data_IF_492996878606
#
_entry.id   IF_492996878606
#
_cell.length_a   1.000
_cell.length_b   1.000
_cell.length_c   1.000
_cell.angle_alpha   90.00
_cell.angle_beta   90.00
_cell.angle_gamma   90.00
#
_symmetry.space_group_name_H-M   'P 1'
#
loop_
_entity.id
_entity.type
_entity.pdbx_description
1 polymer ?
#
# COMPACT_ATOMS: atom_id res chain seq x y z
N UNK A 1 21.79 34.76 6.57
CA UNK A 1 20.97 34.62 7.36
C UNK A 1 20.66 33.14 7.03
N UNK A 2 20.72 32.59 8.03
CA UNK A 2 19.96 30.42 8.01
C UNK A 2 18.63 30.70 7.83
N UNK A 3 18.14 29.62 7.53
CA UNK A 3 16.96 29.15 8.24
C UNK A 3 17.25 27.60 9.11
N UNK A 4 16.34 27.24 9.60
CA UNK A 4 16.14 26.18 10.81
C UNK A 4 14.49 25.40 10.77
N UNK A 5 15.02 24.74 11.05
CA UNK A 5 13.72 24.09 10.76
C UNK A 5 12.98 24.05 11.79
N UNK A 6 11.93 23.75 12.17
CA UNK A 6 10.84 23.69 13.34
C UNK A 6 9.93 22.90 13.31
N UNK A 7 9.51 21.81 13.91
CA UNK A 7 8.10 21.24 13.92
C UNK A 7 7.85 20.79 15.42
N UNK A 8 6.29 20.98 15.43
CA UNK A 8 5.50 20.67 16.98
C UNK A 8 5.43 21.63 18.08
N UNK A 9 4.33 21.52 18.29
CA UNK A 9 3.88 21.75 19.34
C UNK A 9 2.11 21.64 19.61
N UNK A 10 0.80 20.78 20.61
CA UNK A 10 -0.04 20.69 21.18
C UNK A 10 -1.06 21.44 20.66
N UNK A 11 -2.26 21.02 21.09
CA UNK A 11 -3.18 20.49 22.28
C UNK A 11 -4.32 19.24 22.02
N UNK A 12 -4.74 18.34 22.59
CA UNK A 12 -5.00 18.31 24.03
C UNK A 12 -6.32 18.32 24.83
N UNK A 13 -6.54 17.22 25.26
CA UNK A 13 -8.29 16.77 26.22
C UNK A 13 -9.00 17.29 25.68
N UNK A 14 -10.78 17.48 25.81
CA UNK A 14 -11.28 16.58 26.94
C UNK A 14 -12.63 15.83 26.87
N UNK A 15 -13.53 15.10 27.89
CA UNK A 15 -13.34 14.05 28.90
C UNK A 15 -14.63 13.59 29.57
N UNK A 16 -14.64 12.37 30.05
CA UNK A 16 -15.50 11.56 30.59
C UNK A 16 -17.21 11.07 30.14
N UNK A 17 -17.98 9.90 30.71
CA UNK A 17 -17.84 9.40 31.85
C UNK A 17 -18.37 7.67 31.32
N UNK A 18 -18.18 6.62 31.72
CA UNK A 18 -18.87 6.65 33.00
C UNK A 18 -18.13 5.19 34.05
N UNK A 19 -18.97 4.94 35.22
CA UNK A 19 -18.27 3.97 35.77
C UNK A 19 -18.78 2.63 36.71
N UNK A 20 -17.56 1.71 37.65
CA UNK A 20 -17.30 0.32 37.27
C UNK A 20 -18.93 -0.36 38.13
N UNK A 21 -19.66 -1.25 39.01
CA UNK A 21 -19.94 -1.88 39.93
C UNK A 21 -20.09 -3.39 39.99
N UNK A 22 -18.95 -3.90 41.31
CA UNK A 22 -19.92 -5.04 42.09
C UNK A 22 -19.16 -6.67 41.37
N UNK A 23 -18.33 -7.47 41.77
CA UNK A 23 -18.33 -8.14 41.60
C UNK A 23 -19.08 -9.50 43.18
N UNK A 24 -19.34 -10.33 42.77
CA UNK A 24 -20.39 -10.99 43.92
C UNK A 24 -20.55 -12.59 43.53
N UNK A 25 -19.65 -13.67 44.13
CA UNK A 25 -19.72 -14.71 43.55
C UNK A 25 -20.51 -15.66 44.44
N UNK A 26 -20.91 -16.69 44.18
CA UNK A 26 -21.69 -18.35 44.78
C UNK A 26 -21.29 -19.27 43.89
N UNK A 27 -21.51 -20.54 44.71
CA UNK A 27 -20.88 -21.95 44.15
C UNK A 27 -22.60 -22.65 43.68
N UNK A 28 -22.57 -23.22 42.49
CA UNK A 28 -22.45 -24.71 42.93
C UNK A 28 -22.94 -25.09 41.44
N UNK A 29 -22.70 -26.66 41.42
CA UNK A 29 -23.30 -27.83 40.79
C UNK A 29 -23.74 -27.81 39.42
N UNK A 30 -22.95 -28.85 38.59
CA UNK A 30 -23.64 -29.85 37.48
C UNK A 30 -24.92 -29.34 36.38
N UNK A 31 -24.19 -29.62 35.30
CA UNK A 31 -24.96 -29.31 33.65
C UNK A 31 -24.20 -29.20 32.57
N UNK A 32 -23.84 -30.48 31.87
CA UNK A 32 -23.40 -30.59 31.10
C UNK A 32 -24.80 -29.90 29.22
N UNK A 33 -24.32 -29.18 28.71
CA UNK A 33 -24.81 -28.72 28.05
C UNK A 33 -23.86 -28.14 26.65
N UNK A 34 -23.65 -28.73 25.80
CA UNK A 34 -22.19 -28.33 24.87
C UNK A 34 -23.28 -27.31 24.22
N UNK A 35 -22.13 -26.25 23.78
CA UNK A 35 -22.60 -25.00 22.72
C UNK A 35 -21.43 -24.65 21.94
N UNK A 36 -21.52 -24.82 20.45
CA UNK A 36 -20.29 -24.14 19.69
C UNK A 36 -19.83 -23.01 19.09
N UNK A 37 -18.80 -22.28 19.89
CA UNK A 37 -18.48 -20.85 19.60
C UNK A 37 -16.98 -20.95 19.32
N UNK A 38 -16.71 -20.24 18.70
CA UNK A 38 -14.97 -20.23 17.65
C UNK A 38 -14.52 -18.67 18.85
N UNK A 39 -13.62 -19.48 19.34
CA UNK A 39 -13.31 -18.24 20.38
C UNK A 39 -11.94 -17.62 19.24
N UNK A 40 -12.36 -16.11 19.27
CA UNK A 40 -11.32 -15.74 18.74
C UNK A 40 -10.20 -14.86 20.00
N UNK A 41 -9.74 -15.70 20.58
CA UNK A 41 -8.58 -15.21 21.59
C UNK A 41 -7.64 -13.99 21.28
N UNK A 42 -8.02 -13.02 21.56
CA UNK A 42 -7.02 -11.74 21.73
C UNK A 42 -5.97 -11.80 22.96
N UNK A 43 -4.48 -12.69 22.13
CA UNK A 43 -3.31 -12.64 23.28
C UNK A 43 -2.65 -11.71 23.32
N UNK A 44 -2.76 -10.37 24.22
CA UNK A 44 -1.72 -9.33 24.56
C UNK A 44 -0.80 -9.98 25.95
N UNK A 45 0.90 -9.77 25.05
CA UNK A 45 2.08 -9.77 26.00
C UNK A 45 3.46 -8.91 25.43
N UNK A 46 3.77 -8.57 25.91
CA UNK A 46 4.81 -7.61 25.70
C UNK A 46 6.09 -7.97 26.27
N UNK A 47 6.98 -8.88 25.54
CA UNK A 47 8.28 -9.06 25.43
C UNK A 47 9.25 -8.96 24.57
N UNK A 48 10.23 -8.04 24.58
CA UNK A 48 11.22 -7.76 22.95
C UNK A 48 12.21 -9.16 22.70
N UNK A 49 13.17 -8.96 21.60
CA UNK A 49 13.68 -9.03 21.00
C UNK A 49 13.52 -10.41 20.26
N UNK A 50 13.84 -10.20 19.16
CA UNK A 50 14.72 -11.16 17.45
C UNK A 50 13.53 -11.75 17.19
N UNK A 51 13.99 -12.07 15.58
CA UNK A 51 13.61 -13.24 14.74
C UNK A 51 12.75 -12.63 13.88
N UNK A 52 12.89 -12.30 12.75
CA UNK A 52 11.50 -11.97 11.60
C UNK A 52 11.52 -13.83 11.01
N UNK A 53 10.59 -13.90 10.55
CA UNK A 53 10.01 -15.26 10.20
C UNK A 53 9.87 -14.95 8.39
N UNK A 54 10.38 -15.83 7.98
CA UNK A 54 10.30 -15.31 6.22
C UNK A 54 9.05 -16.31 5.97
N UNK A 55 8.39 -15.73 5.04
CA UNK A 55 7.09 -16.66 4.68
C UNK A 55 7.26 -17.19 3.15
N UNK A 56 7.59 -18.52 3.17
CA UNK A 56 7.44 -18.85 1.84
C UNK A 56 6.13 -19.01 1.17
N UNK A 57 6.11 -18.17 0.35
CA UNK A 57 4.63 -19.01 -0.96
C UNK A 57 5.75 -19.58 -1.87
N UNK A 58 5.37 -20.90 -1.85
CA UNK A 58 5.16 -22.33 -3.01
C UNK A 58 4.38 -21.62 -3.91
N UNK A 59 4.94 -21.09 -5.19
CA UNK A 59 4.22 -21.07 -5.99
C UNK A 59 3.77 -22.31 -7.46
N UNK A 60 2.67 -22.64 -6.82
CA UNK A 60 1.57 -23.66 -7.52
C UNK A 60 1.75 -23.31 -8.80
N UNK A 61 1.89 -24.27 -9.73
CA UNK A 61 2.08 -24.35 -11.33
C UNK A 61 0.94 -25.07 -12.21
N UNK A 62 -0.65 -24.83 -12.45
CA UNK A 62 -0.96 -25.94 -12.60
C UNK A 62 -1.76 -26.00 -14.16
N UNK A 63 -0.33 -26.54 -14.74
CA UNK A 63 -0.75 -26.97 -16.10
C UNK A 63 -0.15 -28.55 -16.57
N UNK A 64 -0.95 -29.29 -16.13
CA UNK A 64 -0.41 -31.11 -16.47
C UNK A 64 -1.42 -31.76 -14.72
N UNK A 65 -2.37 -32.36 -15.18
CA UNK A 65 -2.13 -33.56 -15.96
C UNK A 65 -4.05 -33.76 -16.57
N UNK A 66 -3.96 -35.11 -17.20
CA UNK A 66 -4.88 -34.73 -18.11
C UNK A 66 -6.22 -35.77 -17.85
N UNK A 67 -7.29 -36.11 -18.51
CA UNK A 67 -8.66 -36.72 -18.18
C UNK A 67 -8.08 -37.85 -17.85
N UNK A 68 -8.92 -38.62 -16.76
CA UNK A 68 -9.09 -40.27 -16.55
C UNK A 68 -10.59 -40.40 -15.37
N UNK A 69 -11.51 -40.81 -16.30
CA UNK A 69 -12.83 -40.80 -15.67
C UNK A 69 -13.32 -42.09 -15.43
N UNK A 70 -13.46 -43.09 -14.90
CA UNK A 70 -13.96 -44.26 -14.30
C UNK A 70 -14.07 -44.41 -12.78
N UNK A 71 -14.81 -43.83 -11.68
CA UNK A 71 -15.83 -44.71 -11.28
C UNK A 71 -15.50 -45.79 -10.86
N UNK A 72 -15.40 -46.41 -9.33
CA UNK A 72 -14.84 -47.46 -8.75
C UNK A 72 -15.14 -47.61 -7.37
N UNK A 73 -16.49 -48.01 -7.35
CA UNK A 73 -17.46 -48.62 -6.05
C UNK A 73 -18.74 -49.45 -6.63
N UNK A 74 -19.18 -50.78 -6.01
CA UNK A 74 -19.03 -51.49 -4.97
C UNK A 74 -19.03 -52.55 -5.10
N UNK A 75 -18.99 -54.06 -3.99
CA UNK A 75 -19.03 -55.08 -4.25
C UNK A 75 -18.74 -56.33 -4.80
N UNK A 76 -18.32 -57.46 -4.57
CA UNK A 76 -19.01 -58.42 -5.30
C UNK A 76 -17.56 -59.96 -5.23
N UNK A 77 -17.71 -60.65 -4.47
CA UNK A 77 -17.68 -61.98 -4.83
C UNK A 77 -16.60 -62.93 -4.95
N UNK A 78 -15.38 -63.50 -3.63
CA UNK A 78 -15.27 -64.75 -4.11
C UNK A 78 -14.34 -65.87 -5.04
N UNK A 79 -13.11 -66.16 -4.07
CA UNK A 79 -12.47 -67.46 -4.58
C UNK A 79 -11.91 -68.49 -5.46
N UNK A 80 -10.28 -68.07 -5.47
CA UNK A 80 -9.61 -69.38 -5.65
C UNK A 80 -8.23 -68.86 -4.94
N UNK A 81 -7.41 -69.92 -4.11
CA UNK A 81 -6.76 -71.26 -4.72
C UNK A 81 -5.68 -71.36 -5.53
N UNK A 82 -4.64 -71.49 -5.42
CA UNK A 82 -3.75 -72.25 -4.67
C UNK A 82 -2.41 -71.83 -4.88
N UNK A 83 -1.77 -71.89 -3.84
CA UNK A 83 0.02 -72.55 -3.49
C UNK A 83 1.06 -71.43 -4.51
N UNK A 84 1.72 -71.21 -3.11
CA UNK A 84 3.41 -70.94 -2.76
C UNK A 84 3.64 -72.08 -3.38
N UNK A 85 4.90 -72.58 -3.69
CA UNK A 85 6.06 -72.53 -3.00
C UNK A 85 7.81 -72.39 -3.29
N UNK A 86 8.42 -72.05 -2.17
CA UNK A 86 9.67 -72.54 -2.08
C UNK A 86 10.80 -71.93 -3.06
N UNK A 87 11.98 -71.61 -2.57
CA UNK A 87 13.61 -72.02 -2.85
C UNK A 87 14.19 -73.18 -3.62
N UNK A 88 14.52 -72.47 -4.63
CA UNK A 88 15.90 -73.49 -4.84
C UNK A 88 16.73 -72.55 -5.81
N UNK A 89 18.25 -72.29 -5.29
CA UNK A 89 19.25 -71.73 -5.62
C UNK A 89 19.76 -72.55 -7.19
N UNK A 90 20.83 -71.41 -7.37
CA UNK A 90 21.97 -72.03 -8.86
C UNK A 90 23.23 -71.26 -8.00
N UNK A 91 23.99 -71.86 -7.32
CA UNK A 91 25.55 -71.58 -7.64
C UNK A 91 25.48 -72.25 -8.86
N UNK A 92 26.90 -71.26 -9.87
CA UNK A 92 28.11 -71.06 -9.14
C UNK A 92 28.21 -69.83 -10.57
N UNK A 93 28.56 -68.81 -10.45
CA UNK A 93 30.54 -68.36 -10.41
C UNK A 93 30.85 -67.15 -10.13
N UNK A 94 32.00 -66.76 -9.10
CA UNK A 94 32.34 -65.40 -8.71
C UNK A 94 33.58 -65.86 -9.38
N UNK A 95 33.35 -64.16 -10.77
CA UNK A 95 34.49 -63.67 -11.17
C UNK A 95 35.03 -62.62 -10.81
N UNK A 96 35.52 -61.87 -9.97
CA UNK A 96 35.38 -60.47 -8.99
C UNK A 96 35.89 -59.59 -10.14
N UNK A 97 34.73 -58.27 -10.64
CA UNK A 97 35.55 -56.92 -10.74
C UNK A 97 34.10 -56.33 -10.45
N UNK A 98 33.82 -56.34 -8.77
CA UNK A 98 33.26 -55.29 -7.93
C UNK A 98 33.62 -53.49 -8.44
N UNK A 99 33.35 -52.96 -9.85
CA UNK A 99 34.08 -52.01 -10.31
C UNK A 99 32.77 -50.57 -10.10
N UNK A 100 33.35 -50.01 -8.92
CA UNK A 100 32.40 -48.76 -8.60
C UNK A 100 31.61 -48.33 -9.92
N UNK A 101 30.43 -47.82 -9.81
CA UNK A 101 29.92 -47.07 -11.21
C UNK A 101 30.70 -45.77 -10.99
N UNK A 102 31.02 -45.11 -12.56
CA UNK A 102 31.69 -44.50 -12.54
C UNK A 102 30.83 -42.87 -12.06
N UNK A 103 31.59 -41.80 -11.67
CA UNK A 103 30.77 -40.56 -11.20
C UNK A 103 30.09 -39.87 -12.10
N UNK A 104 28.94 -39.23 -11.72
CA UNK A 104 28.64 -37.95 -12.35
C UNK A 104 29.37 -37.16 -13.12
N UNK A 105 29.70 -37.08 -14.34
CA UNK A 105 30.17 -36.64 -14.79
C UNK A 105 31.75 -37.14 -15.55
N UNK A 106 32.10 -38.39 -15.27
CA UNK A 106 33.08 -39.56 -16.10
C UNK A 106 32.62 -40.01 -16.75
N UNK A 107 33.03 -39.70 -17.99
CA UNK A 107 32.98 -40.38 -19.02
C UNK A 107 34.03 -41.01 -19.66
N UNK A 108 33.61 -42.42 -20.42
CA UNK A 108 34.37 -43.51 -21.08
C UNK A 108 34.41 -43.43 -22.67
N UNK A 109 33.01 -43.15 -23.26
CA UNK A 109 32.49 -42.62 -24.67
C UNK A 109 33.24 -40.77 -24.39
N UNK A 110 33.54 -40.89 -25.78
CA UNK A 110 34.59 -39.79 -26.24
C UNK A 110 33.48 -38.77 -26.67
N UNK A 111 32.11 -39.51 -27.73
CA UNK A 111 31.61 -38.74 -28.39
C UNK A 111 30.90 -37.92 -27.52
N UNK A 112 30.06 -38.49 -26.37
CA UNK A 112 29.09 -37.41 -25.05
C UNK A 112 30.17 -36.78 -24.70
N UNK A 113 31.11 -37.09 -23.93
CA UNK A 113 32.49 -35.81 -23.75
C UNK A 113 32.72 -34.87 -24.31
N UNK A 114 32.75 -35.05 -25.74
CA UNK A 114 33.47 -33.90 -26.86
C UNK A 114 32.33 -33.23 -27.19
N UNK A 115 30.50 -33.38 -27.16
CA UNK A 115 29.48 -32.49 -27.51
C UNK A 115 29.12 -31.97 -26.11
N UNK A 116 29.70 -31.86 -24.83
CA UNK A 116 29.53 -31.09 -23.77
C UNK A 116 30.77 -30.30 -23.15
N UNK A 117 31.65 -31.28 -23.36
CA UNK A 117 33.05 -30.34 -23.37
C UNK A 117 33.48 -29.04 -24.74
N UNK A 118 32.72 -29.06 -25.85
CA UNK A 118 32.87 -28.09 -26.40
C UNK A 118 31.37 -26.53 -26.17
N UNK A 119 31.17 -26.92 -24.97
CA UNK A 119 30.57 -25.85 -24.05
C UNK A 119 31.48 -25.35 -22.90
N UNK A 120 32.85 -25.94 -22.90
CA UNK A 120 33.62 -24.86 -22.00
C UNK A 120 34.49 -23.81 -22.32
N UNK A 121 34.56 -22.74 -21.72
CA UNK A 121 35.14 -21.20 -22.02
C UNK A 121 36.73 -21.54 -21.68
N UNK A 122 37.15 -22.74 -21.07
CA UNK A 122 38.62 -23.25 -20.61
C UNK A 122 38.90 -24.29 -21.71
N UNK A 123 40.12 -24.23 -22.30
CA UNK A 123 40.80 -25.03 -23.29
C UNK A 123 40.71 -26.71 -22.09
N UNK A 124 40.66 -27.82 -22.90
CA UNK A 124 40.65 -29.11 -22.02
C UNK A 124 42.34 -29.11 -21.29
N UNK A 125 42.07 -29.54 -20.35
CA UNK A 125 43.42 -30.26 -19.52
C UNK A 125 43.95 -31.61 -19.79
N UNK A 126 44.87 -32.30 -19.92
CA UNK A 126 45.26 -33.44 -19.76
C UNK A 126 45.93 -33.61 -18.27
N UNK A 127 45.31 -34.84 -17.64
CA UNK A 127 46.07 -35.35 -16.71
C UNK A 127 46.60 -36.99 -16.50
N UNK A 128 47.00 -37.36 -15.83
CA UNK A 128 47.19 -39.03 -15.81
C UNK A 128 46.87 -39.57 -13.91
N UNK A 129 45.75 -40.12 -13.94
CA UNK A 129 45.22 -41.53 -13.16
C UNK A 129 46.52 -42.75 -12.98
N UNK A 130 47.61 -42.47 -12.42
CA UNK A 130 47.97 -43.92 -12.07
C UNK A 130 47.68 -45.51 -12.10
N UNK A 131 48.51 -46.36 -12.03
CA UNK A 131 47.92 -47.71 -11.95
C UNK A 131 47.83 -47.79 -10.63
N UNK A 132 46.36 -48.51 -10.40
CA UNK A 132 45.89 -48.57 -8.71
C UNK A 132 45.50 -47.05 -8.37
N UNK A 133 45.41 -46.16 -9.05
CA UNK A 133 44.96 -44.83 -8.46
C UNK A 133 43.67 -44.64 -8.47
N UNK A 134 42.70 -44.17 -7.88
CA UNK A 134 40.90 -43.56 -7.86
C UNK A 134 41.51 -42.37 -8.38
N UNK A 135 39.97 -41.68 -9.30
CA UNK A 135 40.32 -40.67 -9.48
C UNK A 135 39.96 -39.58 -8.15
N UNK A 136 40.64 -38.16 -8.56
CA UNK A 136 41.06 -37.67 -7.66
C UNK A 136 40.08 -36.94 -7.41
N UNK A 137 38.74 -36.75 -6.84
CA UNK A 137 38.00 -35.78 -6.17
C UNK A 137 38.20 -35.91 -5.04
N UNK A 138 39.44 -34.87 -4.71
CA UNK A 138 38.82 -34.05 -3.30
C UNK A 138 37.42 -33.43 -2.87
N UNK A 139 36.65 -34.54 -2.60
CA UNK A 139 35.46 -33.39 -1.97
C UNK A 139 35.57 -32.48 -0.89
N UNK A 140 35.48 -31.17 -1.97
CA UNK A 140 35.10 -30.14 -1.08
C UNK A 140 33.36 -29.75 -0.85
N UNK A 141 33.22 -30.09 0.58
CA UNK A 141 32.21 -30.00 0.91
C UNK A 141 32.09 -28.58 2.26
N UNK A 142 33.16 -27.90 1.81
CA UNK A 142 33.32 -26.64 2.64
C UNK A 142 34.04 -25.22 1.62
N UNK A 143 33.16 -24.21 1.12
CA UNK A 143 33.43 -23.66 1.62
C UNK A 143 32.30 -22.58 0.75
N UNK A 144 30.68 -22.99 1.31
CA UNK A 144 29.92 -21.83 0.36
C UNK A 144 29.69 -20.79 1.48
N UNK A 145 30.77 -20.25 2.48
CA UNK A 145 31.14 -19.88 3.73
C UNK A 145 32.21 -18.58 3.58
N UNK A 146 33.01 -18.43 2.56
CA UNK A 146 33.92 -17.98 2.59
C UNK A 146 33.70 -16.98 1.35
N UNK A 147 32.24 -15.91 1.97
CA UNK A 147 32.94 -14.57 1.19
C UNK A 147 32.95 -13.36 2.20
N UNK A 148 34.15 -13.37 3.09
CA UNK A 148 34.67 -11.99 3.21
C UNK A 148 35.90 -12.52 3.35
N UNK A 149 37.06 -11.50 3.07
CA UNK A 149 38.58 -11.29 3.13
C UNK A 149 39.25 -12.01 2.41
N UNK A 150 39.29 -12.33 1.02
CA UNK A 150 40.24 -12.34 0.07
C UNK A 150 40.43 -11.96 -0.97
N UNK A 151 40.76 -10.60 -1.25
CA UNK A 151 41.55 -9.94 -2.60
C UNK A 151 42.41 -10.80 -2.80
N UNK A 152 42.64 -11.78 -3.28
CA UNK A 152 43.88 -12.14 -3.48
C UNK A 152 43.83 -13.28 -5.44
N UNK A 153 44.95 -12.25 -6.04
CA UNK A 153 45.22 -13.17 -7.58
C UNK A 153 44.44 -13.75 -8.32
N UNK A 154 43.76 -13.07 -9.21
CA UNK A 154 42.33 -14.09 -9.63
C UNK A 154 43.59 -14.72 -11.00
N UNK A 155 44.86 -15.18 -11.08
CA UNK A 155 45.75 -15.64 -11.73
C UNK A 155 45.81 -17.28 -11.46
N UNK A 156 46.18 -18.50 -12.04
CA UNK A 156 45.45 -19.50 -11.79
C UNK A 156 45.14 -20.01 -10.75
N UNK A 157 43.88 -21.22 -11.25
CA UNK A 157 43.14 -22.20 -9.45
C UNK A 157 44.76 -23.14 -9.15
N UNK A 158 44.91 -23.51 -8.57
CA UNK A 158 45.64 -24.78 -7.79
C UNK A 158 45.34 -25.56 -8.66
N UNK A 159 46.85 -25.96 -9.71
CA UNK A 159 46.34 -26.39 -10.77
C UNK A 159 45.38 -27.79 -11.02
N UNK A 160 44.95 -28.48 -10.31
CA UNK A 160 44.62 -29.82 -10.27
C UNK A 160 43.79 -30.25 -9.73
N UNK A 161 43.12 -29.14 -8.78
CA UNK A 161 41.88 -29.27 -8.20
C UNK A 161 40.39 -29.49 -9.00
N UNK A 162 39.56 -30.09 -8.81
CA UNK A 162 38.25 -30.91 -9.86
C UNK A 162 37.29 -29.95 -9.02
N UNK A 163 35.97 -29.23 -9.71
CA UNK A 163 35.12 -28.77 -9.60
C UNK A 163 34.00 -29.68 -10.10
N UNK A 164 33.00 -29.59 -8.64
CA UNK A 164 32.05 -30.96 -9.18
C UNK A 164 31.03 -31.00 -10.61
N UNK A 165 31.22 -29.50 -11.31
CA UNK A 165 30.57 -29.89 -12.59
C UNK A 165 31.50 -29.84 -13.41
N UNK A 166 33.23 -29.92 -13.70
CA UNK A 166 33.70 -30.23 -14.30
C UNK A 166 33.74 -31.81 -14.81
N UNK A 167 34.17 -32.53 -16.29
CA UNK A 167 33.59 -33.70 -16.87
C UNK A 167 34.77 -33.55 -17.33
N UNK A 168 34.88 -35.35 -17.46
CA UNK A 168 36.28 -35.91 -17.47
C UNK A 168 36.20 -37.12 -18.53
N UNK A 169 36.62 -36.80 -19.36
CA UNK A 169 37.05 -38.20 -20.30
C UNK A 169 38.26 -39.01 -19.71
N UNK A 170 37.62 -39.99 -19.33
CA UNK A 170 39.02 -41.40 -18.77
C UNK A 170 39.35 -42.86 -19.75
N UNK A 171 40.70 -42.38 -20.69
CA UNK A 171 40.58 -43.49 -21.72
C UNK A 171 42.29 -44.38 -21.10
N UNK A 172 42.41 -45.17 -21.12
CA UNK A 172 40.81 -46.36 -20.84
C UNK A 172 40.53 -46.27 -19.24
N UNK A 173 39.50 -47.44 -19.56
CA UNK A 173 38.56 -46.74 -18.51
C UNK A 173 39.14 -47.20 -17.00
N UNK A 174 38.89 -46.23 -16.07
CA UNK A 174 39.77 -46.38 -15.08
C UNK A 174 39.32 -47.90 -14.35
N UNK A 175 38.26 -48.08 -13.98
CA UNK A 175 37.76 -49.57 -13.81
C UNK A 175 38.89 -50.28 -14.09
N UNK A 176 39.52 -50.07 -15.19
CA UNK A 176 40.25 -51.36 -15.88
C UNK A 176 41.65 -51.53 -14.94
N UNK A 177 42.11 -50.35 -13.89
CA UNK A 177 42.83 -50.40 -13.04
C UNK A 177 44.24 -50.41 -13.90
N UNK A 178 44.55 -50.07 -15.04
CA UNK A 178 46.03 -49.92 -15.47
C UNK A 178 45.93 -48.83 -15.63
N UNK A 179 45.96 -47.65 -14.58
CA UNK A 179 45.89 -45.96 -15.38
C UNK A 179 44.92 -45.69 -16.04
N UNK A 180 44.63 -44.38 -16.55
CA UNK A 180 44.21 -43.84 -17.46
C UNK A 180 44.89 -42.13 -17.70
N UNK A 181 44.99 -41.92 -18.93
CA UNK A 181 44.39 -40.41 -19.20
C UNK A 181 43.40 -39.91 -19.12
N UNK A 182 43.35 -38.80 -18.80
CA UNK A 182 42.20 -37.64 -17.91
C UNK A 182 42.04 -36.84 -18.60
N UNK A 183 41.44 -36.26 -19.84
CA UNK A 183 40.51 -35.41 -20.02
C UNK A 183 39.86 -34.78 -19.65
N UNK A 184 40.03 -33.30 -19.43
CA UNK A 184 38.90 -32.46 -18.57
C UNK A 184 39.26 -31.28 -19.01
N UNK A 185 37.43 -31.25 -18.75
CA UNK A 185 36.68 -29.68 -19.31
C UNK A 185 36.27 -28.95 -18.39
N UNK A 186 36.36 -28.08 -17.80
CA UNK A 186 35.99 -27.35 -17.17
C UNK A 186 35.20 -26.30 -16.91
N UNK A 187 34.09 -26.58 -16.18
CA UNK A 187 32.53 -25.36 -15.53
C UNK A 187 33.06 -24.30 -15.14
N UNK A 188 32.23 -23.53 -16.17
CA UNK A 188 32.59 -21.66 -15.74
C UNK A 188 31.77 -21.28 -14.79
N UNK A 189 32.19 -20.85 -13.69
CA UNK A 189 31.79 -19.59 -12.67
C UNK A 189 30.91 -19.10 -12.92
N UNK A 190 29.98 -18.64 -12.25
CA UNK A 190 28.69 -18.15 -12.47
C UNK A 190 28.28 -17.36 -11.18
N UNK A 191 27.90 -16.00 -10.85
CA UNK A 191 27.13 -15.22 -10.09
C UNK A 191 25.48 -14.80 -10.98
N UNK A 192 24.60 -15.62 -10.17
CA UNK A 192 23.39 -14.75 -10.90
C UNK A 192 22.93 -13.73 -9.84
N UNK A 193 22.20 -12.68 -10.33
CA UNK A 193 21.76 -11.57 -9.48
C UNK A 193 20.44 -11.23 -9.87
N UNK A 194 19.70 -11.68 -8.28
CA UNK A 194 17.78 -11.72 -8.88
C UNK A 194 17.67 -11.14 -7.68
N UNK A 195 16.83 -10.13 -8.05
CA UNK A 195 16.18 -9.04 -6.86
C UNK A 195 17.61 -8.80 -5.94
N UNK A 196 18.50 -8.71 -5.82
CA UNK A 196 19.76 -8.05 -5.51
C UNK A 196 20.29 -9.23 -4.87
N UNK A 197 19.71 -10.42 -4.65
CA UNK A 197 20.04 -11.97 -3.84
C UNK A 197 20.96 -12.38 -5.18
N UNK A 198 22.21 -12.70 -4.67
CA UNK A 198 23.24 -13.35 -5.00
C UNK A 198 22.88 -15.04 -5.64
N UNK A 199 23.78 -15.35 -6.13
CA UNK A 199 23.60 -17.04 -6.30
C UNK A 199 24.94 -17.34 -7.13
N UNK A 200 25.66 -18.26 -6.59
CA UNK A 200 26.45 -18.58 -6.77
C UNK A 200 26.78 -20.50 -6.97
N UNK A 201 27.39 -20.62 -8.72
CA UNK A 201 27.48 -21.76 -9.05
C UNK A 201 28.25 -22.11 -10.39
N UNK A 202 28.35 -23.39 -10.65
CA UNK A 202 29.79 -23.80 -11.48
C UNK A 202 28.37 -24.84 -12.26
N UNK A 203 29.21 -24.46 -13.70
CA UNK A 203 28.18 -25.05 -14.86
C UNK A 203 28.98 -24.97 -16.16
N UNK A 204 28.66 -25.93 -17.24
CA UNK A 204 28.51 -25.86 -18.49
C UNK A 204 27.97 -24.78 -18.94
N UNK A 205 26.77 -24.46 -18.81
CA UNK A 205 26.10 -23.50 -19.53
C UNK A 205 26.02 -22.47 -20.42
N UNK A 206 25.87 -23.04 -21.72
CA UNK A 206 26.48 -22.52 -22.75
C UNK A 206 26.03 -20.78 -22.61
N UNK A 207 24.70 -21.16 -22.39
CA UNK A 207 23.56 -19.60 -22.66
C UNK A 207 22.93 -19.60 -20.90
N UNK A 208 22.81 -18.07 -21.40
CA UNK A 208 21.57 -17.58 -20.04
C UNK A 208 20.24 -18.32 -19.63
N UNK A 209 19.33 -18.96 -20.78
CA UNK A 209 18.22 -19.89 -21.01
C UNK A 209 19.19 -21.06 -20.12
N UNK A 210 19.85 -21.65 -20.64
CA UNK A 210 20.47 -22.64 -20.04
C UNK A 210 20.56 -22.67 -18.56
N UNK A 211 21.61 -21.55 -18.22
CA UNK A 211 22.22 -21.52 -16.76
C UNK A 211 21.02 -21.43 -15.90
N UNK A 212 19.88 -20.55 -16.56
CA UNK A 212 18.70 -20.20 -15.73
C UNK A 212 17.77 -21.33 -15.32
N UNK A 213 17.56 -22.56 -16.37
CA UNK A 213 17.00 -23.12 -16.66
C UNK A 213 17.78 -24.61 -14.98
N UNK A 214 18.76 -24.74 -15.19
CA UNK A 214 19.59 -25.37 -14.40
C UNK A 214 18.87 -25.04 -12.76
N UNK A 215 18.85 -23.42 -12.82
CA UNK A 215 19.17 -23.53 -11.72
C UNK A 215 16.79 -23.33 -11.24
N UNK A 216 16.46 -23.50 -11.99
CA UNK A 216 14.46 -22.99 -12.27
C UNK A 216 14.03 -22.05 -12.55
N UNK A 217 15.18 -21.25 -12.75
CA UNK A 217 14.59 -19.65 -12.96
C UNK A 217 14.41 -19.70 -13.85
N UNK A 218 12.64 -19.19 -13.84
CA UNK A 218 12.22 -18.58 -14.72
C UNK A 218 11.92 -16.99 -15.14
N UNK A 219 12.13 -16.39 -16.16
CA UNK A 219 11.96 -14.99 -16.02
C UNK A 219 10.37 -14.94 -16.80
N UNK A 220 9.93 -13.63 -16.42
CA UNK A 220 8.55 -13.43 -16.25
C UNK A 220 8.66 -12.29 -17.99
N UNK A 221 7.27 -12.07 -18.39
CA UNK A 221 7.21 -11.59 -19.92
C UNK A 221 7.96 -10.35 -20.29
N UNK A 222 8.09 -9.30 -18.56
CA UNK A 222 8.41 -8.06 -18.97
C UNK A 222 10.14 -7.96 -18.02
N UNK A 223 10.57 -9.14 -17.83
CA UNK A 223 11.98 -8.83 -16.88
C UNK A 223 12.74 -8.78 -17.75
N UNK A 224 13.96 -8.11 -17.33
CA UNK A 224 14.96 -8.07 -18.13
C UNK A 224 16.25 -8.95 -17.71
N UNK A 225 17.03 -9.44 -18.57
CA UNK A 225 18.07 -9.54 -18.07
C UNK A 225 19.54 -8.73 -18.97
N UNK A 226 20.61 -8.77 -18.44
CA UNK A 226 21.21 -7.92 -18.97
C UNK A 226 22.35 -8.11 -20.20
N UNK A 227 21.80 -9.47 -20.55
CA UNK A 227 22.30 -10.07 -22.24
C UNK A 227 21.40 -11.01 -22.66
N UNK A 228 21.12 -11.29 -23.77
CA UNK A 228 20.06 -11.47 -24.62
C UNK A 228 20.26 -13.50 -24.11
N UNK A 229 19.20 -13.79 -23.69
CA UNK A 229 19.14 -14.85 -23.01
C UNK A 229 19.51 -16.53 -24.21
N UNK A 230 19.59 -16.12 -25.00
CA UNK A 230 19.81 -17.35 -26.22
C UNK A 230 21.22 -17.06 -27.21
N UNK A 231 21.82 -16.37 -26.63
CA UNK A 231 23.19 -15.41 -27.11
C UNK A 231 24.06 -16.45 -26.22
N UNK A 232 25.40 -17.12 -27.03
CA UNK A 232 26.60 -18.35 -26.58
C UNK A 232 27.25 -17.26 -25.50
N UNK A 233 27.60 -17.59 -23.89
CA UNK A 233 28.40 -17.07 -23.52
C UNK A 233 29.56 -17.42 -23.83
N UNK A 234 30.80 -16.30 -23.59
CA UNK A 234 32.32 -16.62 -24.29
C UNK A 234 33.31 -15.97 -23.31
N UNK A 235 34.37 -16.28 -23.72
CA UNK A 235 35.78 -15.45 -22.50
C UNK A 235 35.09 -13.99 -22.10
N UNK A 236 34.69 -13.15 -23.66
CA UNK A 236 34.51 -11.97 -23.10
C UNK A 236 33.57 -11.51 -21.82
N UNK A 237 32.84 -12.78 -21.47
CA UNK A 237 31.51 -12.32 -20.87
C UNK A 237 32.30 -12.26 -19.65
N UNK A 238 33.83 -13.30 -18.83
CA UNK A 238 34.21 -13.41 -18.03
C UNK A 238 34.23 -11.75 -17.22
N UNK A 239 33.65 -11.46 -16.08
CA UNK A 239 34.55 -10.55 -15.14
C UNK A 239 35.99 -10.75 -14.87
N UNK A 240 36.74 -9.82 -15.62
CA UNK A 240 38.40 -9.70 -15.25
C UNK A 240 39.15 -9.95 -14.10
N UNK A 241 38.32 -9.46 -12.81
CA UNK A 241 38.71 -9.21 -11.01
C UNK A 241 38.33 -10.55 -10.96
N UNK A 242 37.29 -11.28 -11.03
CA UNK A 242 36.69 -12.75 -10.24
C UNK A 242 37.08 -13.91 -11.27
N UNK A 243 36.82 -13.55 -12.81
CA UNK A 243 37.01 -14.74 -13.59
C UNK A 243 35.89 -15.29 -13.81
N UNK A 244 34.53 -14.90 -13.63
CA UNK A 244 33.42 -15.11 -13.59
C UNK A 244 32.22 -14.55 -14.22
N UNK A 245 31.29 -15.27 -14.95
CA UNK A 245 30.02 -14.46 -15.42
C UNK A 245 29.12 -14.31 -14.73
N UNK A 246 29.41 -12.93 -14.26
CA UNK A 246 28.18 -12.73 -13.29
C UNK A 246 26.98 -12.25 -14.43
N UNK A 247 25.86 -12.17 -13.94
CA UNK A 247 24.79 -12.10 -14.59
C UNK A 247 23.67 -11.35 -13.97
N UNK A 248 22.92 -10.95 -14.35
CA UNK A 248 21.72 -9.34 -13.72
C UNK A 248 20.95 -9.60 -13.89
N UNK A 249 19.65 -10.01 -13.07
CA UNK A 249 17.87 -9.76 -13.87
C UNK A 249 17.30 -8.98 -12.66
N UNK A 250 16.72 -7.87 -13.91
CA UNK A 250 15.85 -6.71 -13.09
C UNK A 250 14.42 -7.70 -13.58
N UNK A 251 13.45 -7.71 -12.22
CA UNK A 251 12.45 -7.98 -12.02
C UNK A 251 11.22 -7.18 -12.32
N UNK A 252 10.28 -7.07 -13.18
CA UNK A 252 9.27 -6.02 -13.36
C UNK A 252 8.46 -6.10 -13.27
N UNK A 253 7.77 -5.98 -12.53
CA UNK A 253 6.19 -5.89 -12.46
C UNK A 253 5.49 -4.55 -12.92
N UNK A 254 4.22 -4.80 -13.58
CA UNK A 254 3.57 -3.86 -13.91
C UNK A 254 2.02 -4.28 -13.41
N UNK A 255 1.33 -3.49 -13.29
CA UNK A 255 0.32 -3.08 -11.86
C UNK A 255 -0.60 -2.35 -12.14
N UNK A 256 -1.86 -2.56 -12.11
CA UNK A 256 -2.99 -1.54 -12.03
C UNK A 256 -3.04 -0.84 -10.11
N UNK A 257 -3.01 0.11 -9.91
CA UNK A 257 -3.52 1.16 -8.60
C UNK A 257 -4.32 1.86 -8.16
N UNK A 258 -5.21 1.90 -7.61
CA UNK A 258 -6.59 2.32 -7.74
C UNK A 258 -6.12 3.31 -6.55
N UNK A 259 -6.27 4.61 -6.66
CA UNK A 259 -6.44 5.93 -5.09
C UNK A 259 -7.80 6.52 -5.38
N UNK A 260 -8.46 6.42 -4.52
CA UNK A 260 -9.53 7.70 -4.24
C UNK A 260 -9.44 8.81 -3.21
N UNK A 261 -9.77 9.69 -3.58
CA UNK A 261 -9.32 11.15 -3.96
C UNK A 261 -11.27 11.93 -2.88
N UNK A 262 -10.71 12.69 -2.01
CA UNK A 262 -12.03 13.07 -1.43
C UNK A 262 -12.07 14.66 -1.98
N UNK A 263 -13.25 15.01 -2.85
CA UNK A 263 -13.48 16.11 -3.35
C UNK A 263 -14.48 17.27 -2.01
N UNK A 264 -13.78 18.60 -2.09
CA UNK A 264 -14.87 19.39 -0.94
C UNK A 264 -15.90 19.91 -1.10
N UNK A 265 -16.77 20.20 -0.58
CA UNK A 265 -17.77 20.60 -1.00
C UNK A 265 -17.55 22.42 -1.12
N UNK A 266 -18.54 23.46 -1.76
CA UNK A 266 -18.63 24.62 -1.52
C UNK A 266 -19.46 24.91 -0.71
N UNK A 267 -19.13 26.22 -0.04
CA UNK A 267 -20.32 27.07 0.71
C UNK A 267 -21.04 27.97 0.08
N UNK A 268 -22.27 27.98 0.48
CA UNK A 268 -23.13 29.41 -0.59
C UNK A 268 -24.07 29.56 0.27
N UNK A 269 -23.81 31.02 0.75
CA UNK A 269 -24.50 31.93 1.46
C UNK A 269 -25.13 32.38 0.52
N UNK A 270 -26.82 32.28 0.91
CA UNK A 270 -27.82 33.30 0.14
C UNK A 270 -29.08 33.97 1.08
N UNK A 271 -29.50 34.78 0.87
CA UNK A 271 -30.46 35.76 1.12
C UNK A 271 -31.85 35.58 0.89
N UNK A 272 -32.71 35.74 1.80
CA UNK A 272 -33.92 35.44 1.37
C UNK A 272 -35.26 36.30 2.46
N UNK A 273 -35.93 37.15 1.12
CA UNK A 273 -36.33 38.10 2.07
C UNK A 273 -38.13 37.65 2.09
N UNK A 274 -38.21 36.41 2.05
CA UNK A 274 -39.33 35.57 2.88
C UNK A 274 -39.21 35.29 3.98
N UNK A 275 -38.21 35.09 4.69
CA UNK A 275 -37.35 34.62 5.84
C UNK A 275 -36.96 35.48 7.14
N UNK A 276 -37.53 35.52 8.30
CA UNK A 276 -37.83 36.51 9.28
C UNK A 276 -36.04 36.87 9.41
N UNK A 277 -35.51 38.27 9.55
CA UNK A 277 -34.25 38.39 9.75
C UNK A 277 -33.88 37.95 10.79
N UNK A 278 -32.75 37.38 11.60
CA UNK A 278 -32.22 36.74 12.23
C UNK A 278 -32.21 34.86 12.21
N UNK A 279 -33.44 34.70 11.64
CA UNK A 279 -33.63 33.16 11.25
C UNK A 279 -32.55 32.47 9.88
N UNK A 280 -31.66 31.53 10.22
CA UNK A 280 -30.57 30.93 9.42
C UNK A 280 -31.64 29.73 8.88
N UNK A 281 -31.15 29.48 8.12
CA UNK A 281 -31.87 27.75 7.34
C UNK A 281 -30.18 27.05 7.03
N UNK A 282 -29.88 26.01 7.32
CA UNK A 282 -28.52 25.18 6.61
C UNK A 282 -29.02 23.58 5.92
N UNK A 283 -28.67 23.48 4.71
CA UNK A 283 -28.65 22.63 4.02
C UNK A 283 -27.32 22.10 4.59
N UNK A 284 -26.98 20.85 5.23
CA UNK A 284 -25.30 20.29 4.95
C UNK A 284 -24.85 19.90 3.70
N UNK A 285 -23.96 20.21 3.57
CA UNK A 285 -22.70 19.50 2.31
C UNK A 285 -22.22 18.43 2.28
N UNK A 286 -22.02 17.65 1.06
CA UNK A 286 -21.55 16.73 1.11
C UNK A 286 -20.32 16.63 0.51
N UNK A 287 -19.29 15.30 0.64
CA UNK A 287 -18.47 15.46 -0.31
C UNK A 287 -18.56 14.76 -1.11
N UNK A 288 -17.73 15.06 -2.04
CA UNK A 288 -17.46 14.26 -3.30
C UNK A 288 -16.60 12.90 -3.18
N UNK A 289 -16.35 12.02 -4.29
CA UNK A 289 -14.99 11.19 -4.73
C UNK A 289 -15.03 10.96 -5.84
N UNK A 290 -13.67 11.41 -5.71
CA UNK A 290 -13.07 10.90 -7.31
C UNK A 290 -12.29 9.79 -7.02
N UNK A 291 -11.99 8.77 -7.86
CA UNK A 291 -11.24 7.47 -7.93
C UNK A 291 -10.39 7.83 -9.59
N UNK A 292 -8.86 7.53 -8.96
CA UNK A 292 -7.82 7.61 -10.46
C UNK A 292 -7.36 6.27 -10.35
N UNK A 293 -7.35 5.64 -11.45
CA UNK A 293 -6.79 4.40 -11.66
C UNK A 293 -4.82 4.64 -12.55
N UNK A 294 -4.19 4.28 -11.88
CA UNK A 294 -2.59 4.37 -12.35
C UNK A 294 -1.78 3.25 -12.77
N UNK A 295 -1.35 3.15 -13.73
CA UNK A 295 -0.49 1.68 -14.39
C UNK A 295 1.08 2.62 -13.80
N UNK A 296 1.28 1.57 -13.04
CA UNK A 296 2.51 1.47 -11.81
C UNK A 296 3.32 0.32 -12.47
N UNK A 297 4.69 0.71 -13.03
CA UNK A 297 5.87 0.22 -13.08
C UNK A 297 6.53 0.12 -11.55
N UNK A 298 6.97 -1.13 -11.31
CA UNK A 298 8.17 -1.48 -10.24
C UNK A 298 9.40 -2.50 -11.27
N UNK A 299 10.45 -2.20 -10.53
CA UNK A 299 12.01 -2.68 -11.07
C UNK A 299 12.26 -3.16 -10.00
N UNK A 300 12.71 -4.45 -9.91
CA UNK A 300 12.95 -4.90 -8.40
C UNK A 300 12.54 -4.69 -7.03
N UNK A 301 11.11 -4.08 -7.39
CA UNK A 301 10.24 -4.00 -6.09
C UNK A 301 10.09 -2.20 -6.10
N UNK A 302 11.21 -1.74 -6.43
CA UNK A 302 11.08 0.26 -6.46
C UNK A 302 10.45 0.42 -7.95
N UNK A 303 9.23 1.57 -7.53
CA UNK A 303 8.32 1.93 -8.57
C UNK A 303 9.25 2.91 -9.34
N UNK A 304 9.48 2.82 -10.72
CA UNK A 304 10.24 3.68 -11.57
C UNK A 304 9.17 4.44 -12.40
N UNK A 305 7.97 4.13 -13.17
CA UNK A 305 7.11 4.82 -13.39
C UNK A 305 5.30 4.46 -12.76
N UNK A 306 4.98 5.83 -13.26
CA UNK A 306 3.49 5.40 -12.67
C UNK A 306 2.79 6.85 -13.67
N UNK A 307 1.73 6.22 -14.46
CA UNK A 307 0.86 6.76 -15.11
C UNK A 307 -0.46 6.77 -14.93
N UNK A 308 -1.05 8.11 -15.20
CA UNK A 308 -2.76 8.27 -14.80
C UNK A 308 -3.22 7.55 -15.98
N UNK A 309 -4.04 6.29 -15.88
CA UNK A 309 -4.54 5.77 -16.96
C UNK A 309 -6.45 5.82 -16.96
N UNK A 310 -7.08 6.20 -16.00
CA UNK A 310 -8.35 6.68 -15.70
C UNK A 310 -8.45 7.17 -14.57
N UNK A 311 -9.69 8.57 -14.58
CA UNK A 311 -9.95 9.66 -13.71
C UNK A 311 -11.01 9.65 -13.71
N UNK A 312 -12.07 9.14 -12.69
CA UNK A 312 -13.86 9.20 -12.78
C UNK A 312 -13.86 9.92 -11.64
N UNK A 313 -14.73 10.30 -11.57
CA UNK A 313 -16.11 10.99 -10.41
C UNK A 313 -16.69 9.79 -9.93
N UNK A 314 -16.65 9.62 -8.72
CA UNK A 314 -17.39 8.45 -8.33
C UNK A 314 -19.00 8.78 -7.68
N UNK A 315 -18.71 10.11 -7.22
CA UNK A 315 -19.90 11.38 -6.42
C UNK A 315 -19.42 12.50 -6.09
N UNK A 316 -20.39 13.34 -6.95
CA UNK A 316 -20.17 14.57 -7.15
C UNK A 316 -20.29 15.29 -5.88
N UNK A 317 -19.44 16.17 -5.49
CA UNK A 317 -19.87 16.90 -4.14
C UNK A 317 -21.14 17.89 -3.99
N UNK A 318 -21.52 18.21 -3.32
CA UNK A 318 -22.84 19.08 -3.33
C UNK A 318 -22.21 19.70 -2.36
N UNK A 319 -23.17 21.10 -2.69
CA UNK A 319 -22.67 22.52 -1.66
C UNK A 319 -23.64 22.54 -0.37
N UNK A 320 -22.87 22.95 0.52
CA UNK A 320 -23.71 23.68 1.75
C UNK A 320 -23.98 24.69 1.62
N UNK A 321 -25.70 24.75 1.72
CA UNK A 321 -26.57 26.62 1.88
C UNK A 321 -27.11 26.72 2.86
N UNK A 322 -26.40 28.04 3.26
CA UNK A 322 -26.61 28.58 4.48
C UNK A 322 -27.33 29.74 3.86
N UNK A 323 -29.03 29.64 3.87
CA UNK A 323 -30.06 30.61 3.50
C UNK A 323 -29.65 31.45 5.16
N UNK A 324 -30.23 32.82 4.92
CA UNK A 324 -30.33 34.07 6.26
C UNK A 324 -31.34 34.83 5.56
N UNK A 325 -32.10 35.00 6.46
CA UNK A 325 -33.17 35.82 6.44
C UNK A 325 -33.38 36.87 6.63
N UNK A 326 -33.45 37.49 5.48
CA UNK A 326 -33.60 39.03 5.97
C UNK A 326 -34.62 40.41 5.80
N UNK A 327 -35.89 39.26 6.17
CA UNK A 327 -37.22 39.48 6.37
C UNK A 327 -37.30 40.22 7.84
N UNK A 328 -37.80 41.66 7.16
CA UNK A 328 -38.39 42.68 8.52
C UNK A 328 -39.47 42.70 9.18
N UNK A 329 -40.19 41.94 10.02
CA UNK A 329 -41.31 41.21 10.95
C UNK A 329 -41.96 43.13 11.69
N UNK A 330 -42.98 43.57 11.04
CA UNK A 330 -42.80 44.43 12.22
C UNK A 330 -44.59 44.42 12.84
N UNK A 331 -44.80 45.13 14.01
CA UNK A 331 -45.78 44.62 15.20
C UNK A 331 -46.89 45.92 15.04
N UNK A 332 -46.62 46.90 16.02
CA UNK A 332 -47.09 48.26 15.87
C UNK A 332 -46.98 48.67 14.80
N UNK A 333 -48.29 49.44 13.97
CA UNK A 333 -47.58 50.44 13.02
C UNK A 333 -48.84 51.73 13.17
N UNK A 334 -48.13 53.11 13.21
CA UNK A 334 -49.29 54.00 13.36
C UNK A 334 -48.56 54.91 12.39
N UNK A 335 -49.04 55.71 11.84
CA UNK A 335 -48.84 56.93 10.84
C UNK A 335 -49.47 58.21 11.68
N UNK A 336 -48.48 59.52 11.62
CA UNK A 336 -49.04 60.69 11.93
C UNK A 336 -47.93 61.75 12.29
N UNK A 337 -48.13 62.07 13.69
CA UNK A 337 -46.54 63.55 13.80
C UNK A 337 -45.64 62.87 14.60
N UNK A 338 -44.72 63.62 14.63
CA UNK A 338 -43.48 63.40 14.89
C UNK A 338 -42.71 64.45 15.79
N UNK A 339 -42.57 64.49 17.15
CA UNK A 339 -42.03 66.11 17.48
C UNK A 339 -40.61 65.59 17.81
N UNK A 340 -39.71 66.86 18.52
CA UNK A 340 -38.64 66.81 18.99
C UNK A 340 -38.42 67.51 20.66
N UNK A 341 -37.38 66.78 21.43
CA UNK A 341 -37.18 67.20 22.83
C UNK A 341 -35.98 67.12 22.88
N UNK A 342 -35.34 67.62 24.09
CA UNK A 342 -33.72 67.59 24.26
C UNK A 342 -33.98 67.15 26.04
N UNK A 343 -33.22 66.50 26.20
CA UNK A 343 -33.14 65.71 27.57
C UNK A 343 -31.73 64.61 27.46
N UNK A 344 -31.20 64.77 28.46
CA UNK A 344 -29.73 64.36 28.75
C UNK A 344 -29.96 62.53 29.07
N UNK A 345 -30.80 62.18 29.62
CA UNK A 345 -31.12 60.24 29.78
C UNK A 345 -31.70 59.92 29.06
N UNK A 346 -32.37 60.41 28.26
CA UNK A 346 -33.44 59.74 27.20
C UNK A 346 -33.36 60.26 25.70
N UNK A 347 -32.97 59.46 24.30
CA UNK A 347 -32.97 60.17 23.13
C UNK A 347 -34.54 59.61 22.31
N UNK A 348 -35.59 58.96 22.29
CA UNK A 348 -36.32 58.62 21.92
C UNK A 348 -37.57 58.25 23.00
N UNK A 349 -38.86 59.20 23.00
CA UNK A 349 -39.57 58.69 23.96
C UNK A 349 -41.51 58.37 23.68
N UNK A 350 -42.09 57.48 23.46
CA UNK A 350 -43.25 57.40 22.93
C UNK A 350 -44.36 56.47 24.09
N UNK A 351 -45.08 56.45 24.71
CA UNK A 351 -45.95 55.63 24.93
C UNK A 351 -46.88 54.87 24.22
N UNK A 352 -46.99 54.90 23.06
CA UNK A 352 -47.56 53.65 22.57
C UNK A 352 -46.49 52.84 21.38
N UNK A 353 -45.85 52.98 21.99
CA UNK A 353 -44.43 51.43 22.01
C UNK A 353 -43.95 51.51 23.41
N UNK A 354 -43.56 49.99 23.82
CA UNK A 354 -42.98 50.08 25.14
C UNK A 354 -41.54 50.64 25.18
N UNK A 355 -41.25 50.96 26.13
CA UNK A 355 -39.66 50.93 26.45
C UNK A 355 -38.55 50.03 26.09
N UNK A 356 -37.89 50.30 25.34
CA UNK A 356 -36.77 49.21 24.88
C UNK A 356 -37.18 48.21 23.60
N UNK A 357 -38.11 48.61 23.26
CA UNK A 357 -38.45 48.51 21.72
C UNK A 357 -37.46 49.16 20.39
N UNK A 358 -37.74 48.30 19.10
CA UNK A 358 -37.22 48.88 18.13
C UNK A 358 -37.82 49.64 17.21
N UNK A 359 -37.92 50.65 16.70
CA UNK A 359 -38.74 51.41 15.91
C UNK A 359 -37.72 52.06 14.54
N UNK A 360 -38.84 51.72 13.66
CA UNK A 360 -38.41 52.23 12.15
C UNK A 360 -39.27 53.35 11.85
N UNK A 361 -38.87 54.57 12.03
CA UNK A 361 -39.22 55.70 11.33
C UNK A 361 -39.08 55.97 10.12
N UNK A 362 -40.51 56.42 9.26
CA UNK A 362 -40.21 56.39 7.78
C UNK A 362 -40.91 58.11 7.65
N UNK A 363 -40.06 58.84 6.74
CA UNK A 363 -41.27 60.48 6.99
C UNK A 363 -41.54 59.95 5.58
N UNK A 364 -43.29 60.11 4.80
CA UNK A 364 -43.70 60.00 3.88
C UNK A 364 -43.71 60.89 3.27
N UNK A 365 -43.27 62.30 3.32
CA UNK A 365 -42.85 63.40 2.47
C UNK A 365 -41.98 63.22 1.73
N UNK A 366 -40.39 62.62 1.90
CA UNK A 366 -39.22 62.60 1.69
C UNK A 366 -38.70 61.14 1.52
N UNK A 367 -39.44 60.26 2.16
CA UNK A 367 -38.70 58.71 2.00
C UNK A 367 -37.41 58.94 2.83
N UNK A 368 -37.08 59.55 3.67
CA UNK A 368 -35.60 59.14 4.56
C UNK A 368 -36.18 58.52 5.84
N UNK A 369 -35.54 57.48 6.26
CA UNK A 369 -35.92 56.40 7.51
C UNK A 369 -34.65 56.18 8.71
N UNK A 370 -34.91 56.28 9.61
CA UNK A 370 -34.03 56.16 10.93
C UNK A 370 -34.21 54.80 11.68
N UNK A 371 -33.81 54.06 12.21
CA UNK A 371 -34.19 52.87 13.01
C UNK A 371 -33.26 53.49 14.21
N UNK A 372 -34.13 53.43 15.54
CA UNK A 372 -34.17 53.55 16.75
C UNK A 372 -34.83 52.67 17.87
N UNK A 373 -33.98 53.14 19.00
CA UNK A 373 -34.29 52.54 20.29
C UNK A 373 -35.23 52.96 21.05
N UNK A 374 -36.79 52.73 21.63
CA UNK A 374 -37.16 53.51 22.36
C UNK A 374 -36.86 54.13 23.76
N UNK A 375 -36.60 55.17 24.47
CA UNK A 375 -35.70 54.92 25.65
C UNK A 375 -36.58 55.50 27.03
N UNK A 376 -37.84 56.42 26.20
CA UNK A 376 -38.21 56.86 27.31
C UNK A 376 -40.02 57.19 27.27
N UNK A 377 -40.50 57.49 28.23
CA UNK A 377 -42.38 58.35 27.87
C UNK A 377 -42.67 59.52 27.49
N UNK A 378 -43.44 59.84 26.96
CA UNK A 378 -43.85 61.25 26.64
C UNK A 378 -44.85 61.47 27.43
N UNK A 379 -44.34 61.76 28.59
CA UNK A 379 -45.33 61.63 30.03
C UNK A 379 -46.46 62.62 30.11
N UNK A 380 -46.69 63.04 29.22
CA UNK A 380 -48.25 64.32 28.88
C UNK A 380 -48.88 63.91 27.64
N UNK A 381 -50.21 63.99 27.37
CA UNK A 381 -50.76 63.76 26.47
C UNK A 381 -50.64 65.33 25.87
N UNK A 382 -49.46 64.97 24.06
CA UNK A 382 -49.25 66.12 23.16
C UNK A 382 -49.61 65.50 21.80
N UNK A 383 -50.70 64.57 21.94
CA UNK A 383 -50.75 63.50 20.44
C UNK A 383 -49.97 63.54 19.54
N UNK A 384 -49.03 63.29 19.84
CA UNK A 384 -47.53 63.00 18.96
C UNK A 384 -47.12 60.88 19.10
N UNK A 385 -46.94 60.81 17.93
CA UNK A 385 -46.69 59.49 18.27
C UNK A 385 -45.23 59.45 18.59
N UNK A 386 -43.95 59.51 19.03
CA UNK A 386 -42.70 59.77 19.14
C UNK A 386 -42.26 61.47 19.40
N UNK A 387 -41.45 61.51 20.70
CA UNK A 387 -40.77 62.75 20.34
C UNK A 387 -39.06 61.92 20.59
N UNK A 388 -38.23 62.94 19.83
CA UNK A 388 -36.93 62.59 19.27
C UNK A 388 -36.18 63.85 19.68
N UNK A 389 -34.68 63.07 19.89
CA UNK A 389 -33.05 63.25 19.78
C UNK A 389 -33.70 64.68 18.80
N UNK A 390 -32.89 66.10 19.02
CA UNK A 390 -32.49 66.84 17.58
C UNK A 390 -31.83 65.78 16.30
N UNK A 391 -30.59 64.68 16.59
CA UNK A 391 -30.25 64.38 15.57
C UNK A 391 -31.21 63.29 15.00
N UNK A 392 -31.67 62.98 15.55
CA UNK A 392 -33.06 61.29 14.81
C UNK A 392 -34.45 62.46 14.01
N UNK A 393 -34.57 63.49 14.50
CA UNK A 393 -35.38 64.30 14.24
C UNK A 393 -34.81 65.10 12.94
N UNK A 394 -33.51 65.77 13.03
CA UNK A 394 -32.66 66.00 11.48
C UNK A 394 -32.78 64.92 10.92
N UNK A 395 -32.01 63.92 11.58
CA UNK A 395 -32.07 62.45 10.30
C UNK A 395 -33.16 62.10 9.45
N UNK A 396 -34.48 62.50 10.28
CA UNK A 396 -35.84 62.27 9.46
C UNK A 396 -36.16 63.50 8.78
N UNK A 397 -35.48 64.26 8.23
CA UNK A 397 -35.55 65.56 7.62
C UNK A 397 -36.30 66.88 8.19
N UNK A 398 -36.19 66.87 9.55
CA UNK A 398 -37.49 67.60 10.15
C UNK A 398 -35.97 68.87 10.70
N UNK A 399 -36.57 70.09 10.19
CA UNK A 399 -35.83 71.27 11.12
C UNK A 399 -36.25 71.58 12.10
N UNK A 400 -34.83 71.89 13.67
CA UNK A 400 -35.47 72.39 14.65
C UNK A 400 -36.81 73.69 15.28
N UNK A 401 -36.61 74.46 13.74
CA UNK A 401 -37.55 74.95 14.38
C UNK A 401 -38.59 75.11 13.67
N UNK A 402 -39.05 74.33 12.89
CA UNK A 402 -40.36 72.66 12.68
C UNK A 402 -41.24 72.45 13.45
N UNK A 403 -40.62 71.81 14.58
CA UNK A 403 -41.07 71.10 16.07
C UNK A 403 -41.65 70.29 15.70
N UNK A 404 -42.35 70.13 14.49
CA UNK A 404 -43.05 68.80 14.23
C UNK A 404 -42.83 68.24 12.73
N UNK A 405 -42.61 67.16 12.60
CA UNK A 405 -42.75 66.44 11.40
C UNK A 405 -43.89 65.63 10.96
N UNK A 406 -44.77 65.84 10.47
CA UNK A 406 -46.18 65.30 9.54
C UNK A 406 -45.82 64.12 8.54
N UNK A 407 -47.30 63.45 8.44
CA UNK A 407 -46.94 62.44 8.04
C UNK A 407 -45.74 60.82 8.11
N UNK A 408 -45.27 60.91 9.64
CA UNK A 408 -43.95 59.90 9.92
C UNK A 408 -45.38 58.58 10.16
N UNK A 409 -44.58 57.43 9.06
CA UNK A 409 -44.94 56.05 9.52
C UNK A 409 -44.13 55.73 10.49
N UNK A 410 -44.36 55.48 12.01
CA UNK A 410 -43.57 54.85 12.77
C UNK A 410 -44.01 53.25 12.99
N UNK A 411 -42.93 52.25 12.57
CA UNK A 411 -43.36 50.90 12.48
C UNK A 411 -42.26 50.36 13.79
N UNK A 412 -42.83 49.24 14.84
CA UNK A 412 -42.29 48.41 16.35
C UNK A 412 -41.14 47.45 15.09
N UNK A 413 -40.64 47.07 15.22
CA UNK A 413 -39.69 46.07 14.32
C UNK A 413 -39.54 44.90 15.32
N UNK A 414 -39.87 43.60 15.76
CA UNK A 414 -40.14 42.79 16.44
C UNK A 414 -38.75 41.63 16.48
N UNK A 415 -38.35 41.97 14.70
CA UNK A 415 -36.63 41.11 15.15
C UNK A 415 -35.92 42.39 14.23
N UNK A 416 -35.28 42.96 15.55
CA UNK A 416 -34.11 44.19 14.99
C UNK A 416 -32.82 44.08 13.80
#
# INVERSE_FOLDING_TARGET
MRRIDFLTFIIALAVVSLASLAIKGRDSADGQIGLVAAGWQLVTEDTGLAKQPWFNLAYLNPRRWQKASAIASDQGLNSALSQEPQDQATQTTTVGTDRLPLESGVYTDRSTFESLAAQSLYPLKELVLPIGETLPRQFVEQSLLEQSTAAQSATEQPSNKLDRADIILAQPDPRIGLGSRLTVARATRFTIIDYGKKIHLVSLASTPRQLLSEQGLTLGENDKIDRAVDRPMTKADLDPTTGQIVLTITRVAITEVKESETIAFEQIKKEDPTLPRGEIKQTPGQLGERRKTFRVTRENGREVKRELIKNELIKAPQPEITIVGTKVVVGKVYTGRVSWYKYNSTKVASDLFKRGVTLRLTNLNNGQQIIVRNDGCICADTGFLVDLHPDHFTALGGTLRQGVLQNVKVEEIINP
#
